data_IF_409267687872
#
_entry.id   IF_409267687872
#
_cell.length_a   1.000
_cell.length_b   1.000
_cell.length_c   1.000
_cell.angle_alpha   90.00
_cell.angle_beta   90.00
_cell.angle_gamma   90.00
#
_symmetry.space_group_name_H-M   'P 1'
#
loop_
_entity.id
_entity.type
_entity.pdbx_description
1 polymer ?
#
# COMPACT_ATOMS: atom_id res chain seq x y z
N UNK A 1 33.17 -17.62 26.40
CA UNK A 1 34.04 -17.43 24.80
C UNK A 1 33.33 -15.59 24.43
N UNK A 2 34.56 -14.85 25.13
CA UNK A 2 34.16 -13.33 24.36
C UNK A 2 34.77 -13.02 23.36
N UNK A 3 33.42 -13.25 21.98
CA UNK A 3 33.79 -12.78 20.33
C UNK A 3 34.70 -11.58 20.59
N UNK A 4 36.08 -11.22 20.34
CA UNK A 4 36.85 -10.91 19.64
C UNK A 4 36.53 -9.68 18.51
N UNK A 5 35.64 -8.37 19.37
CA UNK A 5 35.18 -7.45 18.26
C UNK A 5 36.24 -6.81 17.70
N UNK A 6 37.56 -7.04 17.74
CA UNK A 6 38.66 -6.28 17.30
C UNK A 6 38.93 -6.25 16.03
N UNK A 7 38.40 -7.58 15.33
CA UNK A 7 39.20 -7.69 13.86
C UNK A 7 39.23 -6.92 12.93
N UNK A 8 38.80 -5.69 12.93
CA UNK A 8 38.61 -5.19 12.12
C UNK A 8 38.88 -3.74 11.97
N UNK A 9 40.30 -3.56 13.42
CA UNK A 9 41.11 -2.49 13.70
C UNK A 9 41.71 -1.60 12.87
N UNK A 10 42.07 -2.23 11.66
CA UNK A 10 42.92 -1.64 10.70
C UNK A 10 42.60 -1.70 9.01
N UNK A 11 41.38 -1.65 9.05
CA UNK A 11 40.11 -1.48 7.72
C UNK A 11 39.89 0.19 7.52
N UNK A 12 40.88 0.99 6.85
CA UNK A 12 40.17 2.62 7.03
C UNK A 12 38.46 2.70 6.78
N UNK A 13 37.96 3.52 7.69
CA UNK A 13 36.53 4.00 8.10
C UNK A 13 35.81 4.11 6.60
N UNK A 14 36.24 4.74 5.60
CA UNK A 14 35.65 4.62 4.17
C UNK A 14 35.55 3.79 3.60
N UNK A 15 36.35 3.07 3.64
CA UNK A 15 36.24 1.40 3.26
C UNK A 15 35.01 0.46 3.74
N UNK A 16 34.73 0.78 4.96
CA UNK A 16 33.99 -0.08 6.18
C UNK A 16 32.77 0.83 5.74
N UNK A 17 32.51 2.33 5.23
CA UNK A 17 31.38 2.45 4.84
C UNK A 17 30.67 1.94 3.66
N UNK A 18 31.81 2.30 2.63
CA UNK A 18 31.60 1.82 1.26
C UNK A 18 31.19 0.43 1.22
N UNK A 19 31.57 -1.03 2.07
CA UNK A 19 31.46 -1.92 1.79
C UNK A 19 29.72 -2.52 2.60
N UNK A 20 29.74 -1.51 3.49
CA UNK A 20 28.32 -1.87 4.16
C UNK A 20 27.25 -1.42 3.02
N UNK A 21 27.50 -0.37 2.55
CA UNK A 21 26.98 0.45 1.32
C UNK A 21 26.38 -1.34 0.02
N UNK A 22 27.26 -1.45 -0.41
CA UNK A 22 27.54 -2.91 -0.89
C UNK A 22 27.07 -4.11 -0.35
N UNK A 23 27.17 -4.43 0.92
CA UNK A 23 26.34 -5.77 1.13
C UNK A 23 24.81 -5.54 1.68
N UNK A 24 24.14 -3.81 1.65
CA UNK A 24 23.11 -3.49 1.51
C UNK A 24 22.63 -3.53 0.49
N UNK A 25 23.19 -3.52 -0.28
CA UNK A 25 22.82 -3.38 -1.60
C UNK A 25 22.36 -4.60 -2.22
N UNK A 26 23.75 -5.01 -2.30
CA UNK A 26 23.46 -7.21 -2.90
C UNK A 26 22.64 -7.33 -2.29
N UNK A 27 22.57 -7.38 -0.23
CA UNK A 27 22.12 -7.78 0.39
C UNK A 27 19.96 -8.13 -0.21
N UNK A 28 19.86 -6.67 -0.27
CA UNK A 28 18.79 -6.03 -1.12
C UNK A 28 18.17 -7.03 -2.35
N UNK A 29 19.33 -6.84 -3.29
CA UNK A 29 18.63 -7.45 -4.87
C UNK A 29 18.47 -9.25 -4.71
N UNK A 30 19.33 -9.40 -3.51
CA UNK A 30 19.32 -11.57 -3.79
C UNK A 30 18.04 -11.47 -2.89
N UNK A 31 17.60 -10.60 -1.91
CA UNK A 31 16.06 -9.97 -1.33
C UNK A 31 14.79 -10.68 -2.20
N UNK A 32 14.83 -10.08 -3.20
CA UNK A 32 14.03 -9.50 -4.23
C UNK A 32 13.66 -11.24 -5.18
N UNK A 33 14.42 -12.08 -4.92
CA UNK A 33 14.05 -13.36 -5.40
C UNK A 33 13.68 -14.38 -4.56
N UNK A 34 14.08 -14.12 -3.28
CA UNK A 34 13.90 -15.47 -2.41
C UNK A 34 12.60 -14.91 -1.48
N UNK A 35 12.52 -13.50 -1.58
CA UNK A 35 10.86 -12.86 -0.89
C UNK A 35 10.11 -13.01 -1.38
N UNK A 36 10.10 -12.73 -2.99
CA UNK A 36 8.98 -12.75 -3.85
C UNK A 36 8.06 -14.04 -3.22
N UNK A 37 8.27 -15.20 -3.18
CA UNK A 37 7.02 -16.71 -2.55
C UNK A 37 7.52 -16.44 -1.55
N UNK A 38 7.99 -15.68 -0.44
CA UNK A 38 8.30 -15.93 0.99
C UNK A 38 6.88 -14.56 1.30
N UNK A 39 7.07 -13.15 0.55
CA UNK A 39 6.19 -12.50 1.14
C UNK A 39 4.71 -12.84 0.45
N UNK A 40 4.69 -13.55 -0.51
CA UNK A 40 3.29 -13.81 -1.23
C UNK A 40 2.35 -14.76 0.52
N UNK A 41 3.21 -15.55 1.23
CA UNK A 41 2.88 -16.26 2.13
C UNK A 41 2.41 -15.28 3.78
N UNK A 42 3.10 -14.05 3.75
CA UNK A 42 2.89 -12.68 4.28
C UNK A 42 1.77 -12.36 3.78
N UNK A 43 1.62 -12.27 2.35
CA UNK A 43 0.28 -11.60 1.76
C UNK A 43 -1.09 -12.49 2.17
N UNK A 44 -0.59 -13.82 2.30
CA UNK A 44 -1.91 -14.75 2.45
C UNK A 44 -2.44 -14.62 3.67
N UNK A 45 -1.68 -14.16 5.07
CA UNK A 45 -2.25 -14.08 6.18
C UNK A 45 -2.83 -12.72 6.03
N UNK A 46 -2.65 -11.62 5.44
CA UNK A 46 -3.28 -10.45 5.54
C UNK A 46 -4.46 -9.81 4.19
N UNK A 47 -4.27 -10.94 3.33
CA UNK A 47 -5.50 -10.74 1.98
C UNK A 47 -6.02 -12.01 1.79
N UNK A 48 -6.24 -13.02 2.86
CA UNK A 48 -7.07 -14.00 2.84
C UNK A 48 -8.59 -13.35 3.69
N UNK A 49 -8.59 -12.09 3.83
CA UNK A 49 -9.84 -11.14 3.76
C UNK A 49 -9.84 -10.08 2.94
N UNK A 50 -10.14 -10.15 1.48
CA UNK A 50 -10.69 -9.81 0.26
C UNK A 50 -11.41 -10.89 -0.68
N UNK A 51 -11.37 -11.76 0.01
CA UNK A 51 -12.88 -12.83 -1.05
C UNK A 51 -13.85 -12.20 -0.35
N UNK A 52 -13.89 -11.17 0.55
CA UNK A 52 -15.29 -10.66 0.70
C UNK A 52 -15.28 -9.18 0.22
N UNK A 53 -14.78 -9.37 -0.89
CA UNK A 53 -15.61 -8.07 -2.22
C UNK A 53 -17.39 -8.65 -2.15
N UNK A 54 -18.15 -8.65 -1.07
CA UNK A 54 -19.45 -8.80 -1.04
C UNK A 54 -20.20 -7.14 -1.09
N UNK A 55 -19.99 -7.13 -2.17
CA UNK A 55 -21.69 -6.07 -2.91
C UNK A 55 -21.40 -5.23 -2.06
N UNK A 56 -20.29 -4.19 -2.20
CA UNK A 56 -21.34 -2.83 -1.93
C UNK A 56 -21.74 -2.05 -2.69
N UNK A 57 -23.06 -2.79 -2.85
CA UNK A 57 -24.11 -2.38 -3.92
C UNK A 57 -23.89 -0.57 -3.79
N UNK A 58 -23.42 -0.44 -4.74
CA UNK A 58 -23.58 1.47 -4.70
C UNK A 58 -25.51 1.14 -4.91
N UNK A 59 -26.27 0.53 -5.20
CA UNK A 59 -27.41 0.48 -5.02
C UNK A 59 -28.27 1.21 -4.10
N UNK A 60 -27.79 1.60 -2.93
CA UNK A 60 -28.42 2.73 -2.05
C UNK A 60 -28.42 3.78 -2.03
N UNK A 61 -27.60 3.97 -3.61
CA UNK A 61 -27.62 5.47 -4.26
C UNK A 61 -28.59 5.74 -5.49
N UNK A 62 -29.22 6.77 -5.47
CA UNK A 62 -29.97 6.92 -6.80
C UNK A 62 -29.80 8.85 -7.21
N UNK A 63 -29.06 8.55 -8.57
CA UNK A 63 -28.77 10.13 -9.00
C UNK A 63 -30.06 10.18 -9.89
N UNK A 64 -30.22 11.27 -9.55
CA UNK A 64 -31.52 12.11 -10.48
C UNK A 64 -30.71 13.27 -11.29
N UNK A 65 -30.48 13.55 -12.37
CA UNK A 65 -29.84 14.81 -13.07
C UNK A 65 -31.10 15.38 -13.67
N UNK A 66 -31.18 16.79 -13.48
CA UNK A 66 -32.23 17.87 -14.22
C UNK A 66 -31.19 18.83 -14.86
N UNK A 67 -32.22 19.78 -15.79
CA UNK A 67 -31.29 20.78 -16.22
C UNK A 67 -30.79 21.57 -15.87
N UNK A 68 -30.54 21.63 -14.61
CA UNK A 68 -29.71 22.63 -13.71
C UNK A 68 -28.93 22.16 -12.65
N UNK A 69 -29.70 21.18 -11.91
CA UNK A 69 -28.67 20.33 -10.73
C UNK A 69 -28.68 19.26 -10.89
N UNK A 70 -27.71 18.35 -10.14
CA UNK A 70 -27.33 16.85 -10.27
C UNK A 70 -27.50 16.60 -8.89
N UNK A 71 -28.27 15.96 -8.06
CA UNK A 71 -29.04 15.37 -6.47
C UNK A 71 -28.46 13.85 -6.83
N UNK A 72 -28.28 12.98 -5.34
CA UNK A 72 -27.71 12.02 -5.15
C UNK A 72 -28.55 12.04 -3.97
N UNK A 73 -29.55 10.65 -3.92
CA UNK A 73 -30.24 10.52 -3.02
C UNK A 73 -30.03 8.98 -2.39
N UNK A 74 -30.01 9.00 -1.26
CA UNK A 74 -30.00 7.46 -0.15
C UNK A 74 -30.97 6.79 -0.58
N UNK A 75 -31.10 5.39 -0.47
CA UNK A 75 -31.92 4.31 -0.72
C UNK A 75 -33.44 4.35 0.22
N UNK A 76 -33.10 5.38 1.09
CA UNK A 76 -34.33 5.80 2.10
C UNK A 76 -35.10 6.98 1.75
N UNK A 77 -34.38 7.63 0.65
CA UNK A 77 -35.23 8.72 -0.18
C UNK A 77 -34.69 10.16 0.20
N UNK A 78 -33.55 10.14 1.33
CA UNK A 78 -32.98 11.31 1.99
C UNK A 78 -32.02 11.81 1.14
N UNK A 79 -31.97 13.18 0.23
CA UNK A 79 -30.73 14.27 -0.43
C UNK A 79 -29.38 13.60 0.13
N UNK A 80 -28.58 13.33 -0.33
CA UNK A 80 -27.25 13.24 0.40
C UNK A 80 -26.57 14.19 -0.26
N UNK A 81 -26.56 14.76 -1.46
CA UNK A 81 -25.67 15.65 -1.91
C UNK A 81 -26.64 16.11 -3.72
N UNK A 82 -26.37 17.45 -3.57
CA UNK A 82 -27.02 18.43 -4.57
C UNK A 82 -25.92 19.21 -4.83
N UNK A 83 -25.56 19.30 -6.54
CA UNK A 83 -24.40 19.81 -7.10
C UNK A 83 -25.51 20.48 -8.07
N UNK A 84 -25.69 21.79 -8.13
CA UNK A 84 -26.02 23.10 -8.85
C UNK A 84 -25.27 22.97 -10.46
N UNK A 85 -25.31 22.96 -11.58
CA UNK A 85 -24.81 22.77 -12.66
C UNK A 85 -24.83 24.30 -13.09
N UNK A 86 -24.35 25.45 -12.51
CA UNK A 86 -24.31 26.53 -12.66
C UNK A 86 -24.05 26.42 -14.03
N UNK A 87 -25.35 27.25 -14.64
CA UNK A 87 -25.59 27.81 -16.04
C UNK A 87 -24.49 28.87 -16.26
N UNK A 88 -23.50 28.45 -17.42
CA UNK A 88 -23.39 29.44 -18.09
C UNK A 88 -23.59 30.49 -18.56
#
# INVERSE_FOLDING_TARGET
MTKNLNKWKGMNENRRKFLKIIFIGAGAFLMEKVLGPLFSRFSDDSFAKTDSLNKTSFKDFQVVENKKNLSIYDSSGEEVLQIDKGGA
#
